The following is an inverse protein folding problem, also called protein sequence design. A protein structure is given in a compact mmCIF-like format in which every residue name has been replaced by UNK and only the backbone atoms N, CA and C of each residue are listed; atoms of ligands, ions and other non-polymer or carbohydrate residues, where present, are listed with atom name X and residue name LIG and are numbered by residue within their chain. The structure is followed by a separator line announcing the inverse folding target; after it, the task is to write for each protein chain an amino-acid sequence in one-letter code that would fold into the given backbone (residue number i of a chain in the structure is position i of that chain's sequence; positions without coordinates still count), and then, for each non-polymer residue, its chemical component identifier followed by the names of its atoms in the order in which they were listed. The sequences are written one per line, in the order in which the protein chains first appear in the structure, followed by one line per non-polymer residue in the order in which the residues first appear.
data_IF_484426994202
#
_entry.id   IF_484426994202
#
_cell.length_a   1.000
_cell.length_b   1.000
_cell.length_c   1.000
_cell.angle_alpha   90.00
_cell.angle_beta   90.00
_cell.angle_gamma   90.00
#
_symmetry.space_group_name_H-M   'P 1'
#
loop_
_entity.id
_entity.type
_entity.pdbx_description
1 polymer ?
#
# COMPACT_ATOMS: atom_id res chain seq x y z
N UNK A 1 -4.78 6.03 23.06
CA UNK A 1 -5.44 7.04 22.38
C UNK A 1 -6.11 7.87 23.71
N UNK A 2 -4.90 9.04 23.64
CA UNK A 2 -5.48 10.32 24.21
C UNK A 2 -6.89 11.14 23.69
N UNK A 3 -7.71 10.84 24.73
CA UNK A 3 -9.27 11.99 23.89
C UNK A 3 -8.90 12.89 25.13
N UNK A 4 -9.58 14.11 24.21
CA UNK A 4 -9.66 15.78 24.56
C UNK A 4 -11.16 15.75 24.41
N UNK A 5 -11.84 16.31 25.86
CA UNK A 5 -13.38 16.77 25.13
C UNK A 5 -13.42 18.21 24.87
N UNK A 6 -13.84 18.79 23.94
CA UNK A 6 -13.89 19.96 23.72
C UNK A 6 -15.36 20.88 23.08
N UNK A 7 -15.66 21.19 24.84
CA UNK A 7 -17.07 22.13 25.08
C UNK A 7 -17.18 23.38 24.17
N UNK A 8 -18.93 23.04 23.25
CA UNK A 8 -18.73 23.97 22.38
C UNK A 8 -20.18 24.83 22.34
N UNK A 9 -20.35 25.85 22.44
CA UNK A 9 -21.43 26.24 22.35
C UNK A 9 -22.67 26.18 21.64
N UNK A 10 -23.68 25.89 21.94
CA UNK A 10 -25.06 25.50 21.39
C UNK A 10 -24.56 24.05 20.45
N UNK A 11 -23.78 22.81 20.44
CA UNK A 11 -23.47 22.08 20.17
C UNK A 11 -22.94 20.63 21.30
N UNK A 12 -23.24 19.10 21.01
CA UNK A 12 -22.64 18.55 21.97
C UNK A 12 -21.32 18.67 21.80
N UNK A 13 -20.71 17.99 23.04
CA UNK A 13 -18.72 18.29 23.35
C UNK A 13 -17.91 17.57 22.14
N UNK A 14 -17.29 18.38 21.45
CA UNK A 14 -16.29 17.45 20.73
C UNK A 14 -15.33 16.59 20.98
N UNK A 15 -15.27 15.03 20.74
CA UNK A 15 -14.12 14.63 21.10
C UNK A 15 -13.27 14.39 19.89
N UNK A 16 -11.75 14.68 20.43
CA UNK A 16 -10.52 15.06 19.40
C UNK A 16 -9.83 14.07 19.97
N UNK A 17 -8.94 13.45 19.38
CA UNK A 17 -8.05 12.21 19.33
C UNK A 17 -6.59 12.89 18.50
N UNK A 18 -5.73 12.41 19.56
CA UNK A 18 -4.36 12.62 19.41
C UNK A 18 -3.90 11.11 19.49
N UNK A 19 -2.51 10.91 18.18
CA UNK A 19 -2.18 9.46 18.32
C UNK A 19 -0.90 10.23 19.33
N UNK A 20 -1.05 8.35 20.39
CA UNK A 20 -0.09 8.09 21.27
C UNK A 20 1.45 7.72 21.04
N UNK A 21 2.28 7.86 21.42
CA UNK A 21 3.44 7.37 21.30
C UNK A 21 3.40 6.24 20.41
N UNK A 22 2.76 5.35 21.03
CA UNK A 22 3.05 3.57 20.30
C UNK A 22 1.93 4.23 18.91
N UNK A 23 0.84 5.00 19.22
CA UNK A 23 0.13 4.71 18.05
C UNK A 23 1.05 5.56 16.14
N UNK A 24 2.00 6.36 17.21
CA UNK A 24 3.35 7.31 15.63
C UNK A 24 4.14 6.42 15.83
N UNK A 25 4.33 5.22 16.31
CA UNK A 25 5.44 4.15 16.27
C UNK A 25 4.56 3.27 15.23
N UNK A 26 3.36 2.78 15.67
CA UNK A 26 2.76 1.85 14.38
C UNK A 26 2.38 2.42 13.26
N UNK A 27 1.81 3.75 12.98
CA UNK A 27 1.76 4.12 12.14
C UNK A 27 3.16 4.14 10.74
N UNK A 28 4.45 4.85 11.49
CA UNK A 28 5.85 5.03 11.31
C UNK A 28 6.39 3.72 10.29
N UNK A 29 5.97 2.35 11.04
CA UNK A 29 6.03 0.95 11.33
C UNK A 29 5.52 0.45 9.34
N UNK A 30 4.09 1.01 9.63
CA UNK A 30 2.77 0.80 8.63
C UNK A 30 2.94 1.45 7.49
N UNK A 31 3.74 2.13 7.66
CA UNK A 31 4.13 3.60 6.10
C UNK A 31 5.19 3.02 5.45
N UNK A 32 6.46 2.34 5.87
CA UNK A 32 7.19 1.76 5.41
C UNK A 32 7.09 0.43 5.15
N UNK A 33 5.99 -0.21 5.31
CA UNK A 33 6.15 -1.59 4.62
C UNK A 33 4.99 -1.77 3.72
N UNK A 34 5.84 -2.29 2.15
CA UNK A 34 5.07 -3.01 0.92
C UNK A 34 3.74 -3.63 1.66
N UNK A 35 2.84 -4.14 0.55
CA UNK A 35 1.61 -4.03 0.64
C UNK A 35 1.85 -5.90 -0.33
N UNK A 36 0.84 -6.44 0.35
CA UNK A 36 1.07 -8.37 0.20
C UNK A 36 0.33 -8.62 -1.11
N UNK A 37 -0.83 -7.42 -1.70
CA UNK A 37 -1.64 -8.06 -2.34
C UNK A 37 -2.04 -7.20 -3.27
N UNK A 38 -2.27 -7.11 -4.49
CA UNK A 38 -2.72 -6.57 -5.09
C UNK A 38 -4.06 -5.47 -5.22
N UNK A 39 -4.97 -6.14 -4.28
CA UNK A 39 -6.16 -5.43 -4.12
C UNK A 39 -6.43 -4.29 -3.21
N UNK A 40 -4.98 -4.29 -1.84
CA UNK A 40 -3.96 -3.08 -1.29
C UNK A 40 -3.82 -2.48 -1.82
N UNK A 41 -3.10 -2.50 -2.55
CA UNK A 41 -1.93 -1.60 -3.50
C UNK A 41 -3.02 -0.32 -4.01
N UNK A 42 -4.50 -0.64 -4.54
CA UNK A 42 -5.31 0.54 -4.92
C UNK A 42 -5.30 1.36 -3.69
N UNK A 43 -5.51 0.91 -2.38
CA UNK A 43 -6.01 1.53 -1.70
C UNK A 43 -4.97 2.08 -0.24
N UNK A 44 -4.11 1.27 0.10
CA UNK A 44 -2.98 1.47 1.06
C UNK A 44 -1.47 1.70 0.36
N UNK A 45 -0.81 1.36 -0.23
CA UNK A 45 -0.17 1.59 -1.22
C UNK A 45 0.14 3.37 -1.54
N UNK A 46 -1.38 3.57 -1.55
CA UNK A 46 -1.56 5.26 -2.43
C UNK A 46 -2.07 5.63 -1.20
N UNK A 47 -2.39 5.20 -0.09
CA UNK A 47 -2.23 6.35 1.23
C UNK A 47 -1.03 6.55 1.84
N UNK A 48 -0.01 5.33 1.39
CA UNK A 48 1.47 5.64 1.73
C UNK A 48 2.20 6.59 1.10
N UNK A 49 1.94 6.77 -0.35
CA UNK A 49 2.52 7.43 -1.24
C UNK A 49 1.99 9.09 -0.41
N UNK A 50 0.73 9.09 0.10
CA UNK A 50 0.11 10.67 -0.19
C UNK A 50 0.97 11.01 1.60
N UNK A 51 1.38 9.63 2.17
CA UNK A 51 1.84 10.28 3.41
C UNK A 51 3.22 10.86 3.60
N UNK A 52 4.01 10.28 2.35
CA UNK A 52 5.56 10.47 2.80
C UNK A 52 5.41 11.68 1.42
N UNK A 53 4.53 12.16 1.14
CA UNK A 53 4.53 13.60 0.49
C UNK A 53 3.82 14.47 1.38
N UNK A 54 2.77 14.15 2.20
CA UNK A 54 2.53 15.42 2.91
C UNK A 54 2.86 15.47 4.37
N UNK A 55 4.04 14.65 4.56
CA UNK A 55 4.97 14.92 5.89
C UNK A 55 6.27 14.47 5.52
N UNK A 56 6.73 14.96 4.01
CA UNK A 56 8.57 14.50 3.48
C UNK A 56 8.74 13.98 3.86
N UNK A 57 8.59 12.38 4.07
CA UNK A 57 9.65 11.33 4.52
C UNK A 57 10.29 11.16 3.79
N UNK A 58 11.17 10.61 4.15
CA UNK A 58 12.62 9.66 3.76
C UNK A 58 12.16 8.67 3.69
N UNK A 59 12.87 7.38 2.61
CA UNK A 59 12.95 6.55 2.31
C UNK A 59 11.92 6.26 1.42
N UNK A 60 11.13 6.74 0.13
CA UNK A 60 10.11 6.49 -0.51
C UNK A 60 10.64 5.25 -1.39
N UNK A 61 12.04 5.65 -2.15
CA UNK A 61 12.73 4.31 -2.73
C UNK A 61 12.82 3.11 -2.47
N UNK A 62 13.02 2.88 -0.85
CA UNK A 62 13.11 1.93 -0.44
C UNK A 62 11.79 1.22 -0.25
N UNK A 63 10.58 1.99 -0.10
CA UNK A 63 9.22 1.48 -0.33
C UNK A 63 8.68 0.73 -1.75
N UNK A 64 9.24 1.91 -2.92
CA UNK A 64 9.19 1.60 -3.80
C UNK A 64 9.68 -0.02 -4.27
N UNK A 65 10.61 0.18 -3.90
CA UNK A 65 11.58 -1.04 -4.44
C UNK A 65 11.32 -2.46 -3.56
N UNK A 66 10.76 -2.26 -2.20
CA UNK A 66 9.77 -3.49 -1.57
C UNK A 66 8.98 -4.09 -2.17
N UNK A 67 8.09 -3.00 -2.69
CA UNK A 67 6.77 -3.25 -3.23
C UNK A 67 6.49 -3.50 -4.86
N UNK A 68 7.99 -3.50 -5.30
CA UNK A 68 8.47 -4.37 -6.21
C UNK A 68 8.66 -5.84 -6.86
N UNK A 69 10.03 -5.78 -5.24
CA UNK A 69 10.06 -7.32 -4.85
C UNK A 69 8.62 -7.96 -4.95
N UNK A 70 7.76 -7.14 -4.10
CA UNK A 70 6.35 -8.23 -3.39
C UNK A 70 5.59 -8.58 -5.39
N UNK A 71 5.87 -7.51 -6.05
CA UNK A 71 4.98 -7.35 -7.03
C UNK A 71 5.44 -8.44 -8.14
N UNK A 72 6.94 -8.99 -8.32
CA UNK A 72 7.60 -9.63 -8.76
C UNK A 72 7.55 -10.81 -8.43
N UNK A 73 7.84 -11.22 -7.04
CA UNK A 73 7.65 -12.62 -6.43
C UNK A 73 5.98 -13.51 -6.75
N UNK A 74 5.02 -12.08 -6.72
CA UNK A 74 3.42 -12.63 -6.99
C UNK A 74 3.79 -13.30 -8.47
N UNK A 75 4.64 -12.19 -9.72
CA UNK A 75 4.65 -12.77 -10.84
C UNK A 75 5.21 -13.92 -10.94
N UNK A 76 5.89 -14.06 -10.44
CA UNK A 76 6.63 -15.62 -10.64
C UNK A 76 6.26 -16.77 -10.30
N UNK A 77 5.10 -16.65 -9.21
CA UNK A 77 4.38 -17.39 -9.33
C UNK A 77 3.43 -17.76 -9.63
N UNK A 78 2.45 -16.95 -10.06
CA UNK A 78 1.90 -17.09 -11.36
C UNK A 78 1.84 -17.28 -12.68
N UNK A 79 3.27 -17.30 -13.06
CA UNK A 79 4.28 -18.07 -13.77
C UNK A 79 4.45 -19.37 -14.25
N UNK A 80 4.47 -19.72 -13.00
CA UNK A 80 4.67 -21.30 -12.70
C UNK A 80 3.34 -21.82 -12.28
N UNK A 81 2.28 -21.41 -12.04
CA UNK A 81 1.04 -21.54 -11.85
C UNK A 81 0.48 -21.99 -13.29
N UNK A 82 0.99 -21.21 -14.72
CA UNK A 82 0.39 -21.47 -15.87
C UNK A 82 0.89 -22.53 -16.16
N UNK A 83 2.05 -22.45 -16.21
CA UNK A 83 3.06 -23.55 -16.37
C UNK A 83 2.58 -25.02 -16.42
N UNK A 84 1.71 -25.28 -14.98
CA UNK A 84 1.25 -26.17 -14.26
C UNK A 84 -0.24 -26.64 -14.90
N UNK A 85 -0.84 -25.60 -15.16
CA UNK A 85 -1.86 -25.49 -15.54
C UNK A 85 -2.68 -26.09 -16.71
N UNK A 86 -3.74 -27.33 -16.66
CA UNK A 86 -4.02 -27.88 -18.22
C UNK A 86 -5.29 -27.10 -18.32
N UNK A 87 -5.84 -26.73 -17.92
CA UNK A 87 -6.95 -25.87 -17.63
C UNK A 87 -7.54 -24.55 -18.07
N UNK A 88 -7.89 -24.11 -19.58
CA UNK A 88 -7.66 -22.87 -20.39
C UNK A 88 -8.33 -21.65 -19.18
N UNK A 89 -9.47 -21.78 -18.44
CA UNK A 89 -10.05 -20.85 -18.02
C UNK A 89 -9.23 -20.12 -16.69
N UNK A 90 -8.62 -21.25 -16.12
CA UNK A 90 -7.65 -20.59 -14.81
C UNK A 90 -6.06 -20.38 -15.35
N UNK A 91 -5.79 -20.89 -16.72
CA UNK A 91 -4.75 -19.99 -17.23
C UNK A 91 -5.12 -18.62 -17.63
N UNK A 92 -6.09 -17.98 -18.67
CA UNK A 92 -6.49 -17.06 -18.66
C UNK A 92 -6.53 -15.86 -17.51
N UNK A 93 -7.49 -16.47 -16.31
CA UNK A 93 -7.77 -15.74 -15.10
C UNK A 93 -6.19 -15.55 -14.50
N UNK A 94 -4.94 -16.27 -14.76
CA UNK A 94 -3.88 -16.14 -14.00
C UNK A 94 -3.09 -15.12 -15.12
N UNK A 95 -3.29 -15.38 -16.26
CA UNK A 95 -2.42 -14.11 -17.32
C UNK A 95 -3.38 -12.81 -16.41
N UNK A 96 -4.35 -12.65 -16.30
CA UNK A 96 -4.56 -11.82 -16.18
C UNK A 96 -4.15 -10.87 -15.09
N UNK A 97 -4.48 -11.27 -14.36
CA UNK A 97 -3.62 -11.16 -12.72
C UNK A 97 -2.13 -10.80 -12.59
N UNK A 98 -1.54 -11.68 -13.18
CA UNK A 98 -0.14 -11.08 -13.96
C UNK A 98 0.08 -9.86 -14.92
N UNK A 99 -0.64 -9.72 -15.95
CA UNK A 99 -0.89 -8.05 -16.31
C UNK A 99 -1.37 -7.36 -15.48
N UNK A 100 -2.14 -7.68 -14.47
CA UNK A 100 -2.31 -6.65 -13.46
C UNK A 100 -1.44 -5.92 -12.83
N UNK A 101 -0.19 -7.05 -12.42
CA UNK A 101 0.90 -7.12 -11.83
C UNK A 101 1.88 -6.28 -11.95
N UNK A 102 2.51 -6.63 -13.61
CA UNK A 102 3.09 -5.83 -14.62
C UNK A 102 2.81 -4.34 -14.55
N UNK A 103 1.89 -4.22 -15.24
CA UNK A 103 1.10 -3.12 -14.69
C UNK A 103 1.42 -2.10 -13.57
N UNK A 104 1.19 -2.36 -12.83
CA UNK A 104 1.70 -1.80 -11.23
C UNK A 104 2.99 -1.84 -11.18
N UNK A 105 3.92 -2.62 -11.53
CA UNK A 105 5.28 -2.33 -11.61
C UNK A 105 5.63 -1.17 -12.03
N UNK A 106 4.83 -1.65 -13.78
CA UNK A 106 5.40 0.00 -14.37
C UNK A 106 4.83 1.34 -13.99
N UNK A 107 4.11 1.46 -13.20
CA UNK A 107 3.76 2.37 -12.35
C UNK A 107 4.27 2.93 -11.13
N UNK A 108 4.75 1.84 -10.93
CA UNK A 108 5.60 1.90 -9.29
C UNK A 108 7.37 2.77 -9.44
N UNK A 109 7.87 2.12 -11.44
CA UNK A 109 9.03 2.77 -11.30
C UNK A 109 8.75 4.62 -11.92
N UNK A 110 7.73 4.80 -12.26
CA UNK A 110 7.04 6.40 -12.31
C UNK A 110 6.77 6.76 -11.05
N UNK A 111 6.89 6.53 -9.60
CA UNK A 111 6.45 6.86 -8.37
C UNK A 111 7.24 8.05 -8.14
N UNK A 112 8.49 7.70 -8.25
CA UNK A 112 10.09 8.43 -7.54
C UNK A 112 10.24 9.55 -8.88
N UNK A 113 9.02 10.01 -9.80
CA UNK A 113 9.36 11.03 -10.35
C UNK A 113 9.03 12.46 -9.92
N UNK A 114 7.63 11.77 -9.16
CA UNK A 114 6.78 12.66 -8.85
C UNK A 114 6.87 13.35 -7.30
N UNK A 115 7.53 12.50 -6.59
CA UNK A 115 8.02 13.43 -4.87
C UNK A 115 9.62 13.72 -5.20
#
# INVERSE_FOLDING_TARGET
MSVRVEEQPNRPARKVYQLTPEGRAAFEEWVHQPTPYLRRIRVEFLARLYFFQRLSMDGLDRLVAGQKAVCRDQIERFDRLMADTEEPFAHLVLEFRRGQLEAVVRWLDRCPEHF
#
